data_IF_314726922350
#
_entry.id   IF_314726922350
#
_cell.length_a   1.000
_cell.length_b   1.000
_cell.length_c   1.000
_cell.angle_alpha   90.00
_cell.angle_beta   90.00
_cell.angle_gamma   90.00
#
_symmetry.space_group_name_H-M   'P 1'
#
loop_
_entity.id
_entity.type
_entity.pdbx_description
1 polymer ?
#
# COMPACT_ATOMS: atom_id res chain seq x y z
N UNK A 1 -60.38 -1.04 -46.78
CA UNK A 1 -59.08 -0.26 -46.94
C UNK A 1 -59.12 0.55 -45.37
N UNK A 2 -57.98 0.57 -44.29
CA UNK A 2 -57.17 -0.31 -44.65
C UNK A 2 -56.13 -0.49 -42.71
N UNK A 3 -55.65 -1.75 -43.09
CA UNK A 3 -54.91 -1.69 -42.70
C UNK A 3 -53.70 -2.25 -41.09
N UNK A 4 -53.72 -3.71 -40.75
CA UNK A 4 -53.37 -3.70 -39.47
C UNK A 4 -51.95 -2.84 -39.12
N UNK A 5 -52.10 -2.04 -37.18
CA UNK A 5 -50.78 -1.91 -37.26
C UNK A 5 -50.02 -2.83 -36.34
N UNK A 6 -49.14 -3.52 -36.97
CA UNK A 6 -48.30 -4.64 -36.27
C UNK A 6 -46.64 -3.50 -36.16
N UNK A 7 -46.50 -3.41 -34.56
CA UNK A 7 -44.54 -3.97 -35.09
C UNK A 7 -44.16 -3.05 -33.39
N UNK A 8 -43.38 -3.96 -32.96
CA UNK A 8 -42.93 -3.68 -31.20
C UNK A 8 -41.63 -3.33 -31.86
N UNK A 9 -41.02 -2.39 -30.63
CA UNK A 9 -39.86 -1.51 -30.92
C UNK A 9 -40.02 -1.44 -29.29
N UNK A 10 -39.49 -2.44 -28.74
CA UNK A 10 -38.32 -2.33 -27.74
C UNK A 10 -37.22 -1.61 -27.69
N UNK A 11 -36.94 -0.47 -26.99
CA UNK A 11 -35.55 -0.01 -26.41
C UNK A 11 -35.12 -0.09 -25.61
N UNK A 12 -34.37 -0.98 -25.33
CA UNK A 12 -33.52 -1.26 -23.77
C UNK A 12 -31.99 -0.30 -24.32
N UNK A 13 -31.86 0.57 -24.05
CA UNK A 13 -30.39 1.24 -23.92
C UNK A 13 -30.05 1.45 -22.55
N UNK A 14 -29.44 0.48 -21.30
CA UNK A 14 -28.50 1.02 -20.66
C UNK A 14 -27.38 0.68 -20.81
N UNK A 15 -26.59 1.79 -21.28
CA UNK A 15 -25.32 1.57 -21.08
C UNK A 15 -24.48 1.91 -19.87
N UNK A 16 -24.37 0.66 -18.95
CA UNK A 16 -23.20 0.95 -17.80
C UNK A 16 -22.00 1.16 -18.27
N UNK A 17 -21.68 2.52 -18.39
CA UNK A 17 -20.33 2.86 -18.25
C UNK A 17 -19.10 2.27 -17.01
N UNK A 18 -18.79 1.29 -17.17
CA UNK A 18 -17.78 1.16 -15.83
C UNK A 18 -16.66 1.88 -16.10
N UNK A 19 -16.92 2.97 -15.55
CA UNK A 19 -15.77 3.63 -14.59
C UNK A 19 -14.37 2.43 -14.03
N UNK A 20 -13.17 2.02 -15.31
CA UNK A 20 -12.03 1.73 -14.75
C UNK A 20 -11.37 2.76 -14.76
N UNK A 21 -11.42 2.86 -13.36
CA UNK A 21 -10.34 4.05 -12.64
C UNK A 21 -9.01 3.48 -12.79
N UNK A 22 -8.62 4.27 -13.55
CA UNK A 22 -7.17 4.31 -14.11
C UNK A 22 -5.98 4.14 -12.55
N UNK A 23 -5.54 3.17 -12.34
CA UNK A 23 -3.94 2.78 -11.78
C UNK A 23 -3.10 4.17 -12.90
N UNK A 24 -2.55 5.18 -12.18
CA UNK A 24 -1.68 6.06 -12.86
C UNK A 24 -0.23 5.11 -11.99
N UNK A 25 0.41 4.30 -13.02
CA UNK A 25 1.33 3.55 -12.68
C UNK A 25 2.33 4.82 -12.96
N UNK A 26 2.79 5.64 -11.20
CA UNK A 26 3.95 6.29 -11.64
C UNK A 26 5.51 6.06 -11.67
N UNK A 27 6.15 5.85 -12.48
CA UNK A 27 7.61 5.45 -12.33
C UNK A 27 8.18 6.34 -11.89
N UNK A 28 9.11 6.10 -10.48
CA UNK A 28 10.28 7.01 -10.07
C UNK A 28 11.51 6.28 -10.66
N UNK A 29 12.02 7.79 -11.34
CA UNK A 29 13.43 7.48 -11.51
C UNK A 29 14.79 8.51 -10.64
N UNK A 30 15.14 7.30 -9.75
CA UNK A 30 16.46 8.06 -8.78
C UNK A 30 17.34 7.84 -10.40
N UNK A 31 18.30 9.18 -10.02
CA UNK A 31 19.64 9.09 -11.39
C UNK A 31 20.16 7.27 -11.38
N UNK A 32 19.73 7.30 -12.88
CA UNK A 32 20.31 5.17 -12.81
C UNK A 32 19.85 4.45 -12.95
N UNK A 33 19.13 4.36 -12.36
CA UNK A 33 18.05 3.05 -11.70
C UNK A 33 16.55 3.49 -12.24
N UNK A 34 16.02 2.23 -13.54
CA UNK A 34 14.75 2.88 -13.66
C UNK A 34 13.95 2.00 -11.86
N UNK A 35 13.56 2.40 -10.97
CA UNK A 35 12.56 2.20 -10.13
C UNK A 35 10.92 2.14 -10.97
N UNK A 36 10.45 0.84 -10.98
CA UNK A 36 9.34 0.80 -11.11
C UNK A 36 7.90 1.39 -10.43
N UNK A 37 6.74 1.04 -10.63
CA UNK A 37 5.95 1.45 -9.97
C UNK A 37 5.75 1.23 -8.48
N UNK A 38 5.01 1.43 -7.58
CA UNK A 38 5.03 1.19 -6.39
C UNK A 38 4.48 0.03 -6.04
N UNK A 39 5.12 -0.81 -5.38
CA UNK A 39 4.90 -2.68 -4.80
C UNK A 39 3.38 -2.03 -4.24
N UNK A 40 2.43 -3.31 -4.81
CA UNK A 40 1.02 -2.82 -4.61
C UNK A 40 0.83 -3.86 -3.36
N UNK A 41 1.17 -3.91 -2.59
CA UNK A 41 1.13 -5.05 -1.38
C UNK A 41 -0.03 -4.55 -0.28
N UNK A 42 -0.14 -5.22 0.95
CA UNK A 42 -0.85 -5.11 1.43
C UNK A 42 -1.04 -4.66 2.83
N UNK A 43 0.21 -4.47 3.08
CA UNK A 43 0.42 -3.85 4.37
C UNK A 43 1.30 -2.56 4.26
N UNK A 44 2.07 -2.50 3.12
CA UNK A 44 3.04 -1.75 2.74
C UNK A 44 4.05 -2.64 2.59
N UNK A 45 5.61 -2.07 2.20
CA UNK A 45 6.57 -3.09 1.73
C UNK A 45 7.61 -2.58 2.34
N UNK A 46 9.30 -3.11 2.71
CA UNK A 46 10.30 -2.70 2.82
C UNK A 46 11.16 -1.79 2.18
N UNK A 47 11.46 -0.34 2.90
CA UNK A 47 11.98 0.76 2.50
C UNK A 47 13.31 0.41 1.52
N UNK A 48 13.95 -1.29 1.48
CA UNK A 48 14.88 -1.49 0.79
C UNK A 48 14.58 -1.76 -0.55
N UNK A 49 15.45 -2.69 -1.06
CA UNK A 49 15.07 -2.98 -2.76
C UNK A 49 15.08 -4.76 -2.21
N UNK A 50 14.67 -5.67 -3.29
CA UNK A 50 13.94 -5.09 -4.37
C UNK A 50 12.23 -4.25 -3.72
N UNK A 51 12.21 -4.62 -2.56
CA UNK A 51 11.09 -3.54 -1.89
C UNK A 51 10.23 -4.70 -1.94
N UNK A 52 10.57 -5.59 -1.01
CA UNK A 52 9.11 -7.03 -0.86
C UNK A 52 8.30 -6.61 -0.07
N UNK A 53 7.22 -7.12 -0.29
CA UNK A 53 6.01 -6.46 0.69
C UNK A 53 6.06 -7.12 2.01
N UNK A 54 5.72 -6.30 3.21
CA UNK A 54 6.13 -6.21 4.56
C UNK A 54 4.87 -6.84 5.23
N UNK A 55 4.45 -7.53 6.16
CA UNK A 55 4.09 -8.73 6.96
C UNK A 55 3.39 -6.87 7.42
N UNK A 56 2.15 -7.67 8.60
CA UNK A 56 0.93 -6.61 8.69
C UNK A 56 2.29 -6.97 10.56
N UNK A 57 2.28 -5.18 10.81
CA UNK A 57 3.22 -5.71 12.02
C UNK A 57 4.29 -4.51 12.06
N UNK A 58 4.80 -4.76 10.70
CA UNK A 58 6.27 -4.62 10.56
C UNK A 58 6.17 -2.53 10.67
N UNK A 59 5.35 -1.88 9.85
CA UNK A 59 5.23 -1.08 10.12
C UNK A 59 4.60 -0.08 11.09
N UNK A 60 4.47 0.93 11.77
CA UNK A 60 3.71 1.53 13.01
C UNK A 60 2.40 2.29 12.75
N UNK A 61 1.78 2.70 13.10
CA UNK A 61 0.49 3.60 12.62
C UNK A 61 0.64 4.81 12.11
N UNK A 62 1.68 5.38 12.13
CA UNK A 62 2.14 6.46 11.49
C UNK A 62 2.43 6.68 9.93
N UNK A 63 3.04 5.35 9.80
CA UNK A 63 2.91 5.12 8.10
C UNK A 63 1.39 5.10 7.35
N UNK A 64 0.39 5.08 8.27
CA UNK A 64 -0.68 4.79 7.62
C UNK A 64 -2.03 6.23 7.26
N UNK A 65 -2.26 6.50 6.79
CA UNK A 65 -3.34 7.97 7.00
C UNK A 65 -4.58 7.35 5.98
N UNK A 66 -5.39 7.13 6.94
CA UNK A 66 -6.79 7.14 6.31
C UNK A 66 -6.88 5.53 5.97
N UNK A 67 -6.04 4.15 6.57
CA UNK A 67 -5.91 3.26 6.62
C UNK A 67 -4.62 3.05 5.12
N UNK A 68 -4.81 3.84 4.46
CA UNK A 68 -3.90 3.84 2.88
C UNK A 68 -1.77 4.04 3.77
N UNK A 69 -1.44 3.07 3.14
CA UNK A 69 0.10 3.01 3.60
C UNK A 69 0.50 4.59 2.29
N UNK A 70 1.38 5.06 3.26
CA UNK A 70 2.01 6.46 2.52
C UNK A 70 3.30 6.23 1.77
N UNK A 71 3.87 4.76 1.47
CA UNK A 71 4.94 4.97 1.20
C UNK A 71 6.00 4.92 1.49
N UNK A 72 7.36 3.87 1.17
CA UNK A 72 8.78 4.30 1.94
C UNK A 72 9.62 4.19 0.66
N UNK A 73 10.76 5.05 1.23
CA UNK A 73 11.78 4.99 0.23
C UNK A 73 11.51 6.33 -1.08
N UNK A 74 11.97 5.28 -2.62
CA UNK A 74 11.38 6.36 -3.38
C UNK A 74 9.91 6.55 -3.97
N UNK A 75 8.89 5.56 -3.48
CA UNK A 75 7.69 6.42 -3.38
C UNK A 75 7.22 7.32 -2.22
N UNK A 76 7.73 7.24 -1.16
CA UNK A 76 7.25 8.30 -0.01
C UNK A 76 6.49 9.01 -0.42
N UNK A 77 5.47 9.69 0.13
CA UNK A 77 4.55 10.80 -0.32
C UNK A 77 4.34 11.47 1.35
N UNK A 78 4.44 11.22 2.29
CA UNK A 78 4.55 11.60 3.57
C UNK A 78 4.79 12.96 3.77
N UNK A 79 4.67 13.36 4.76
CA UNK A 79 5.08 15.28 5.06
C UNK A 79 6.85 15.05 5.70
N UNK A 80 7.54 16.44 5.35
CA UNK A 80 8.65 16.36 5.58
C UNK A 80 9.45 16.50 7.01
N UNK A 81 10.48 15.80 7.61
CA UNK A 81 11.06 15.19 8.58
C UNK A 81 9.61 14.44 9.15
N UNK A 82 9.37 13.08 8.25
CA UNK A 82 8.96 12.30 8.96
C UNK A 82 9.32 11.52 9.74
N UNK A 83 9.07 10.69 10.63
CA UNK A 83 9.76 9.30 11.33
C UNK A 83 8.53 9.02 11.57
N UNK A 84 8.54 7.35 11.15
CA UNK A 84 7.70 6.68 11.39
C UNK A 84 8.38 5.37 11.93
N UNK A 85 7.53 4.81 13.24
CA UNK A 85 8.15 3.51 13.50
C UNK A 85 8.17 2.19 13.17
N UNK A 86 8.97 1.37 13.16
CA UNK A 86 9.23 -0.29 12.49
C UNK A 86 9.28 -0.56 13.31
N UNK A 87 8.65 -2.09 13.63
CA UNK A 87 9.19 -3.17 14.50
C UNK A 87 10.04 -4.15 13.80
N UNK A 88 11.35 -4.47 14.04
CA UNK A 88 12.29 -5.09 12.83
C UNK A 88 12.27 -6.55 13.49
N UNK A 89 11.33 -6.99 14.24
CA UNK A 89 11.44 -8.74 14.28
C UNK A 89 9.97 -9.28 13.39
N UNK A 90 9.81 -8.23 12.58
CA UNK A 90 9.09 -8.90 11.13
C UNK A 90 10.26 -8.44 10.01
N UNK A 91 11.62 -8.39 10.36
CA UNK A 91 12.37 -7.66 8.95
C UNK A 91 13.07 -9.32 8.83
N UNK A 92 13.20 -9.84 7.53
CA UNK A 92 13.88 -10.95 7.32
C UNK A 92 15.46 -10.95 7.31
N UNK A 93 16.01 -9.70 7.62
CA UNK A 93 17.48 -9.20 7.37
C UNK A 93 17.89 -9.33 8.85
N UNK A 94 16.59 -9.19 9.65
CA UNK A 94 16.90 -9.51 11.26
C UNK A 94 15.87 -11.07 11.98
N UNK A 95 16.35 -11.67 10.81
CA UNK A 95 16.23 -13.76 11.19
C UNK A 95 13.99 -13.81 11.60
N UNK A 96 13.34 -12.43 11.38
CA UNK A 96 11.78 -13.00 10.23
C UNK A 96 11.84 -14.20 9.25
N UNK A 97 11.51 -15.33 9.92
CA UNK A 97 11.28 -16.20 8.44
C UNK A 97 10.08 -16.90 8.54
N UNK A 98 8.69 -15.93 8.68
CA UNK A 98 8.00 -16.04 8.52
C UNK A 98 7.17 -16.28 6.54
N UNK A 99 5.96 -16.78 5.97
CA UNK A 99 6.31 -16.15 4.70
C UNK A 99 5.88 -15.01 4.54
N UNK A 100 6.34 -13.93 3.61
CA UNK A 100 5.66 -12.49 3.32
C UNK A 100 4.74 -12.34 2.37
N UNK A 101 4.10 -11.49 2.55
CA UNK A 101 2.26 -11.33 1.44
C UNK A 101 2.43 -11.15 0.45
N UNK A 102 1.85 -11.20 -0.41
CA UNK A 102 2.37 -11.05 -2.28
C UNK A 102 1.72 -9.91 -2.63
N UNK A 103 2.76 -9.69 -3.78
CA UNK A 103 1.83 -8.50 -4.07
C UNK A 103 0.25 -8.79 -4.76
N UNK A 104 -0.35 -7.63 -4.84
CA UNK A 104 -1.88 -7.41 -5.41
C UNK A 104 -2.54 -8.42 -3.92
N UNK A 105 -2.13 -8.72 -3.12
CA UNK A 105 -2.70 -9.20 -1.92
C UNK A 105 -3.26 -8.13 -0.95
N UNK A 106 -5.01 -8.47 -0.80
CA UNK A 106 -5.61 -7.58 -0.02
C UNK A 106 -5.77 -7.74 1.50
N UNK A 107 -5.78 -6.51 2.85
CA UNK A 107 -5.38 -6.78 3.83
C UNK A 107 -6.49 -7.75 4.10
N UNK A 108 -6.07 -8.83 5.08
CA UNK A 108 -7.03 -9.47 5.80
C UNK A 108 -8.35 -8.80 6.80
N UNK A 109 -9.66 -9.18 6.57
CA UNK A 109 -10.98 -8.40 7.06
C UNK A 109 -11.09 -8.06 8.66
N UNK A 110 -10.84 -6.62 8.52
CA UNK A 110 -10.58 -6.20 10.00
C UNK A 110 -9.29 -5.88 10.25
N UNK A 111 -9.01 -5.81 9.63
CA UNK A 111 -7.41 -5.19 9.88
C UNK A 111 -6.92 -3.58 10.08
N UNK A 112 -6.61 -3.26 11.16
CA UNK A 112 -6.42 -1.88 11.93
C UNK A 112 -5.20 -1.24 11.37
N UNK A 113 -5.28 -0.20 11.05
CA UNK A 113 -3.94 0.88 10.72
C UNK A 113 -3.58 2.17 11.49
N UNK A 114 -4.96 1.91 12.31
CA UNK A 114 -4.58 3.27 13.47
C UNK A 114 -3.84 2.56 14.84
N UNK A 115 -4.14 1.15 14.90
CA UNK A 115 -3.65 0.86 15.84
C UNK A 115 -3.28 -0.66 15.82
N UNK A 116 -2.19 -1.17 15.83
CA UNK A 116 -1.37 -1.96 15.41
C UNK A 116 -1.43 -3.14 16.87
N UNK A 117 -1.68 -4.08 16.86
CA UNK A 117 -1.54 -5.02 18.09
C UNK A 117 -0.26 -5.87 18.60
N UNK A 118 0.10 -5.62 19.51
CA UNK A 118 1.34 -6.02 19.74
C UNK A 118 2.65 -5.42 18.98
N UNK A 119 2.27 -4.24 18.68
CA UNK A 119 3.35 -3.74 17.44
C UNK A 119 4.46 -3.01 18.53
N UNK A 120 6.07 -2.99 18.29
CA UNK A 120 7.12 -2.69 19.12
C UNK A 120 7.89 -2.04 18.16
N UNK A 121 7.56 -0.38 18.43
CA UNK A 121 8.32 0.16 17.81
C UNK A 121 9.81 1.12 18.50
N UNK A 122 10.78 0.14 18.51
CA UNK A 122 12.07 0.94 19.42
C UNK A 122 12.83 1.15 18.16
N UNK A 123 12.45 1.21 16.69
CA UNK A 123 13.52 1.93 15.88
C UNK A 123 12.63 2.56 15.32
N UNK A 124 12.83 3.74 14.29
CA UNK A 124 12.36 4.79 13.04
C UNK A 124 12.99 4.94 12.56
N UNK A 125 12.03 4.72 11.15
CA UNK A 125 13.35 5.22 10.09
C UNK A 125 12.18 6.58 9.00
N UNK A 126 13.00 7.76 8.74
CA UNK A 126 12.36 8.25 7.90
C UNK A 126 12.04 7.92 6.59
N UNK A 127 11.28 8.79 5.81
CA UNK A 127 10.71 8.06 4.94
C UNK A 127 11.34 7.76 2.92
N UNK A 128 13.05 8.00 3.85
CA UNK A 128 13.98 7.54 2.62
C UNK A 128 14.57 6.33 3.32
N UNK A 129 14.06 5.26 4.30
CA UNK A 129 14.36 4.12 5.05
C UNK A 129 15.70 4.78 5.90
N UNK A 130 16.04 5.86 6.28
CA UNK A 130 17.06 5.89 6.65
C UNK A 130 16.65 5.59 8.70
N UNK A 131 17.33 5.04 9.09
CA UNK A 131 17.26 4.40 10.73
C UNK A 131 17.32 5.52 11.83
N UNK A 132 16.60 5.67 12.50
CA UNK A 132 16.64 6.08 13.45
C UNK A 132 16.56 5.52 14.95
N UNK A 133 17.09 5.55 16.21
CA UNK A 133 16.76 4.87 17.56
C UNK A 133 15.50 5.31 18.31
N UNK A 134 14.87 5.15 18.43
CA UNK A 134 13.41 5.78 19.82
C UNK A 134 14.09 5.73 21.22
N UNK A 135 13.94 6.92 21.96
CA UNK A 135 14.27 6.85 23.03
C UNK A 135 12.91 6.13 23.54
N UNK A 136 13.44 4.43 24.06
CA UNK A 136 13.11 3.37 24.57
C UNK A 136 12.22 3.38 25.86
N UNK A 137 10.79 4.38 25.40
CA UNK A 137 9.71 4.53 26.06
C UNK A 137 8.33 4.83 25.61
N UNK A 138 7.95 3.25 25.26
CA UNK A 138 6.23 3.47 25.22
C UNK A 138 6.10 2.28 25.47
#
# INVERSE_FOLDING_TARGET
MNTLRSIALATLFTVAASAGTSASAQVYVDTGVDIGPEPACPYGYYEYAPYPCAPYGYYGAEWFTGGLFIGAGPWFRGPRGFRGHVDPRFDPRRGYARPLPQLHERPAPGTRFDNIPGFHGDEWHDGRGNPGRGDGRR
#
